data_IF_076385629801
#
_entry.id   IF_076385629801
#
_cell.length_a   1.000
_cell.length_b   1.000
_cell.length_c   1.000
_cell.angle_alpha   90.00
_cell.angle_beta   90.00
_cell.angle_gamma   90.00
#
_symmetry.space_group_name_H-M   'P 1'
#
loop_
_entity.id
_entity.type
_entity.pdbx_description
1 polymer ?
#
# COMPACT_ATOMS: atom_id res chain seq x y z
N UNK A 1 -8.39 -10.01 -5.89
CA UNK A 1 -8.61 -10.43 -4.38
C UNK A 1 -10.08 -9.83 -4.12
N UNK A 2 -10.70 -10.64 -3.56
CA UNK A 2 -12.19 -9.74 -2.83
C UNK A 2 -11.79 -9.85 -1.27
N UNK A 3 -12.01 -9.17 -0.67
CA UNK A 3 -12.00 -8.79 0.60
C UNK A 3 -13.46 -8.80 1.36
N UNK A 4 -14.20 -9.99 1.38
CA UNK A 4 -15.73 -9.62 1.99
C UNK A 4 -15.83 -9.33 3.59
N UNK A 5 -14.80 -9.24 4.51
CA UNK A 5 -15.02 -8.60 5.41
C UNK A 5 -14.15 -7.84 6.10
N UNK A 6 -14.53 -6.45 6.27
CA UNK A 6 -13.20 -5.78 6.87
C UNK A 6 -12.43 -6.20 8.07
N UNK A 7 -11.09 -7.05 7.73
CA UNK A 7 -10.27 -7.15 8.97
C UNK A 7 -9.68 -5.59 9.40
N UNK A 8 -9.68 -5.58 10.39
CA UNK A 8 -9.74 -4.09 11.14
C UNK A 8 -7.68 -4.37 11.24
N UNK A 9 -6.78 -5.35 11.58
CA UNK A 9 -5.86 -5.90 11.73
C UNK A 9 -4.72 -5.73 10.38
N UNK A 10 -4.49 -4.39 9.69
CA UNK A 10 -3.48 -4.48 8.67
C UNK A 10 -2.24 -5.32 8.31
N UNK A 11 -1.83 -6.06 9.62
CA UNK A 11 -1.12 -7.16 9.46
C UNK A 11 -1.97 -8.63 8.52
N UNK A 12 -3.21 -8.72 8.92
CA UNK A 12 -3.53 -10.17 8.69
C UNK A 12 -4.12 -9.97 7.11
N UNK A 13 -4.53 -8.61 6.88
CA UNK A 13 -4.53 -8.38 5.26
C UNK A 13 -3.12 -8.48 4.70
N UNK A 14 -2.31 -8.04 4.57
CA UNK A 14 -0.90 -8.24 4.46
C UNK A 14 -0.58 -9.89 4.26
N UNK A 15 -0.89 -10.06 5.47
CA UNK A 15 -0.74 -11.89 5.33
C UNK A 15 -1.65 -12.41 4.33
N UNK A 16 -3.05 -12.06 4.20
CA UNK A 16 -3.69 -12.93 3.22
C UNK A 16 -3.10 -12.03 1.46
N UNK A 17 -2.73 -11.37 1.55
CA UNK A 17 -2.57 -10.62 0.70
C UNK A 17 -1.21 -11.55 0.36
N UNK A 18 0.27 -11.41 1.18
CA UNK A 18 1.12 -12.44 0.66
C UNK A 18 0.83 -14.55 0.43
N UNK A 19 -0.42 -14.33 0.96
CA UNK A 19 -0.72 -15.95 0.31
C UNK A 19 -0.98 -16.13 -1.48
N UNK A 20 -1.18 -14.73 -1.15
CA UNK A 20 -1.55 -14.65 -2.81
C UNK A 20 -0.64 -14.00 -4.19
N UNK A 21 -0.02 -13.46 -3.27
CA UNK A 21 1.68 -13.00 -3.40
C UNK A 21 2.56 -13.95 -3.45
N UNK A 22 2.82 -14.76 -3.61
CA UNK A 22 4.49 -15.93 -3.22
C UNK A 22 5.67 -15.90 -3.98
N UNK A 23 6.37 -16.55 -3.71
CA UNK A 23 7.42 -17.15 -4.65
C UNK A 23 7.00 -18.10 -5.87
N UNK A 24 6.71 -17.71 -7.07
CA UNK A 24 6.03 -18.34 -8.20
C UNK A 24 4.86 -18.28 -8.65
N UNK A 25 4.30 -17.17 -7.81
CA UNK A 25 2.39 -16.83 -8.46
C UNK A 25 2.64 -15.99 -9.64
N UNK A 26 1.21 -16.79 -9.90
CA UNK A 26 0.82 -15.98 -11.32
C UNK A 26 0.84 -14.52 -11.70
N UNK A 27 1.13 -13.69 -10.79
CA UNK A 27 1.64 -12.42 -10.71
C UNK A 27 2.78 -12.26 -11.19
N UNK A 28 3.52 -12.76 -9.86
CA UNK A 28 5.21 -12.82 -10.27
C UNK A 28 5.86 -13.46 -11.93
N UNK A 29 5.33 -14.70 -12.00
CA UNK A 29 5.63 -14.91 -13.81
C UNK A 29 5.35 -13.57 -14.72
N UNK A 30 3.82 -13.45 -14.79
CA UNK A 30 3.59 -12.85 -15.61
C UNK A 30 4.38 -11.01 -15.61
N UNK A 31 4.86 -10.74 -14.35
CA UNK A 31 5.82 -9.41 -13.79
C UNK A 31 7.05 -10.02 -14.76
N UNK A 32 7.49 -11.03 -14.78
CA UNK A 32 9.34 -11.86 -14.96
C UNK A 32 8.88 -11.67 -16.91
N UNK A 33 7.36 -11.92 -17.05
CA UNK A 33 7.59 -11.75 -19.17
C UNK A 33 7.29 -10.37 -19.19
N UNK A 34 6.70 -9.05 -18.96
CA UNK A 34 6.67 -8.14 -18.79
C UNK A 34 7.49 -7.21 -18.88
N UNK A 35 8.42 -7.68 -18.11
CA UNK A 35 9.70 -7.16 -18.15
C UNK A 35 10.40 -7.09 -19.05
N UNK A 36 10.97 -9.10 -19.17
CA UNK A 36 11.52 -9.17 -20.62
C UNK A 36 10.83 -8.54 -21.40
N UNK A 37 9.94 -8.44 -21.92
CA UNK A 37 8.97 -8.07 -23.02
C UNK A 37 9.36 -6.48 -23.43
N UNK A 38 9.59 -6.01 -22.18
CA UNK A 38 9.16 -4.47 -22.02
C UNK A 38 7.90 -3.71 -22.11
N UNK A 39 6.73 -5.04 -21.89
CA UNK A 39 5.16 -4.68 -21.87
C UNK A 39 5.26 -3.79 -21.10
N UNK A 40 4.09 -2.61 -21.60
CA UNK A 40 3.21 -2.03 -20.42
C UNK A 40 1.36 -2.03 -20.70
N UNK A 41 0.62 -2.02 -19.77
CA UNK A 41 1.15 -1.69 -18.54
C UNK A 41 1.55 -2.99 -17.45
N UNK A 42 2.38 -2.97 -16.23
CA UNK A 42 2.55 -4.18 -15.43
C UNK A 42 1.67 -4.98 -14.71
N UNK A 43 1.73 -6.28 -14.89
CA UNK A 43 1.01 -6.63 -14.05
C UNK A 43 0.31 -5.96 -12.15
N UNK A 44 -0.90 -5.91 -12.13
CA UNK A 44 -1.10 -5.82 -10.89
C UNK A 44 -2.16 -6.63 -9.95
N UNK A 45 -1.83 -6.97 -9.05
CA UNK A 45 -2.26 -7.69 -8.06
C UNK A 45 -3.56 -6.61 -7.40
N UNK A 46 -4.80 -7.44 -7.92
CA UNK A 46 -6.24 -5.90 -7.28
C UNK A 46 -6.64 -6.36 -6.33
N UNK A 47 -6.62 -5.69 -5.34
CA UNK A 47 -7.51 -6.43 -4.04
C UNK A 47 -8.67 -5.04 -3.90
N UNK A 48 -10.22 -5.43 -3.42
CA UNK A 48 -11.42 -5.16 -4.03
C UNK A 48 -11.91 -5.39 -2.54
N UNK A 49 -12.17 -4.44 -1.48
CA UNK A 49 -12.71 -4.18 -0.32
C UNK A 49 -14.02 -4.13 -0.21
N UNK A 50 -15.39 -5.10 -0.29
CA UNK A 50 -16.05 -4.75 -0.07
C UNK A 50 -16.77 -3.96 1.37
N UNK A 51 -17.53 -3.07 0.80
CA UNK A 51 -17.99 -2.04 2.25
C UNK A 51 -19.11 -1.43 2.15
N UNK A 52 -20.01 -1.51 3.47
CA UNK A 52 -21.25 -1.31 3.25
C UNK A 52 -21.21 0.21 3.61
N UNK A 53 -21.62 1.13 3.11
CA UNK A 53 -21.61 2.82 3.12
C UNK A 53 -22.69 3.10 4.83
N UNK A 54 -22.45 3.57 5.23
CA UNK A 54 -22.91 4.12 6.60
C UNK A 54 -23.63 3.12 7.42
N UNK A 55 -22.87 2.32 7.14
CA UNK A 55 -22.47 0.67 8.33
C UNK A 55 -21.11 0.83 9.14
N UNK A 56 -20.93 0.87 9.79
CA UNK A 56 -19.78 0.12 11.04
C UNK A 56 -18.52 -0.36 9.71
N UNK A 57 -18.81 -1.03 9.04
CA UNK A 57 -17.84 -1.44 8.31
C UNK A 57 -17.07 -0.42 7.05
N UNK A 58 -17.66 0.94 6.81
CA UNK A 58 -17.24 1.96 6.00
C UNK A 58 -16.49 2.89 7.35
N UNK A 59 -16.38 2.91 8.67
CA UNK A 59 -15.76 3.06 9.68
C UNK A 59 -14.61 2.77 10.18
N UNK A 60 -14.88 1.26 10.26
CA UNK A 60 -13.61 0.25 9.74
C UNK A 60 -12.64 0.15 8.87
N UNK A 61 -13.47 0.46 7.81
CA UNK A 61 -12.37 0.59 6.69
C UNK A 61 -11.68 1.83 6.73
N UNK A 62 -12.09 2.98 7.16
CA UNK A 62 -11.26 4.17 7.18
C UNK A 62 -10.12 3.50 8.80
N UNK A 63 -10.60 3.12 9.73
CA UNK A 63 -9.31 2.78 10.61
C UNK A 63 -8.47 1.88 10.29
N UNK A 64 -8.68 1.37 9.49
CA UNK A 64 -7.90 0.21 8.33
C UNK A 64 -6.92 0.92 7.29
N UNK A 65 -7.29 2.00 6.88
CA UNK A 65 -6.41 2.51 6.11
C UNK A 65 -5.16 3.67 6.66
N UNK A 66 -5.92 4.31 7.61
CA UNK A 66 -5.07 5.23 8.44
C UNK A 66 -4.00 4.12 8.85
N UNK A 67 -4.43 2.71 9.68
CA UNK A 67 -3.00 1.54 10.08
C UNK A 67 -2.38 1.40 8.92
N UNK A 68 -2.88 1.38 8.27
CA UNK A 68 -2.36 0.93 6.94
C UNK A 68 -0.99 1.80 6.50
N UNK A 69 -1.22 3.04 5.98
CA UNK A 69 -0.65 4.17 6.32
C UNK A 69 0.81 4.39 7.00
N UNK A 70 0.35 4.16 8.32
CA UNK A 70 1.40 4.23 9.83
C UNK A 70 2.52 2.76 9.31
N UNK A 71 1.75 1.61 9.34
CA UNK A 71 2.30 0.72 9.06
C UNK A 71 3.11 0.53 7.84
N UNK A 72 2.81 1.17 6.45
CA UNK A 72 3.48 1.46 5.15
C UNK A 72 5.11 2.01 6.21
N UNK A 73 4.80 3.54 6.57
CA UNK A 73 5.63 4.47 6.89
C UNK A 73 6.85 3.81 7.72
N UNK A 74 6.35 3.11 8.70
CA UNK A 74 7.37 2.44 9.41
C UNK A 74 8.28 1.17 8.62
N UNK A 75 7.63 0.67 8.09
CA UNK A 75 8.26 -0.50 7.51
C UNK A 75 9.26 0.17 5.89
N UNK A 76 8.77 1.36 5.08
CA UNK A 76 10.09 2.08 4.40
C UNK A 76 10.39 3.52 4.49
N UNK A 77 10.26 3.41 5.96
CA UNK A 77 11.20 4.72 6.45
C UNK A 77 10.94 6.05 5.77
N UNK A 78 9.60 5.85 5.73
CA UNK A 78 8.99 7.46 5.13
C UNK A 78 8.67 7.83 6.53
N UNK A 79 9.19 8.99 6.60
CA UNK A 79 8.61 10.04 7.72
C UNK A 79 7.25 10.87 8.38
N UNK A 80 7.04 11.42 7.45
CA UNK A 80 5.55 11.86 7.29
C UNK A 80 4.41 11.30 6.51
N UNK A 81 3.31 10.39 7.31
CA UNK A 81 2.58 9.50 6.62
C UNK A 81 1.69 10.20 5.70
N UNK A 82 1.57 9.77 4.59
CA UNK A 82 1.04 10.06 3.55
C UNK A 82 -0.67 10.78 3.72
N UNK A 83 -1.31 9.77 4.81
CA UNK A 83 -2.69 10.65 4.87
C UNK A 83 -2.87 12.11 5.91
N UNK A 84 -1.52 12.52 6.61
CA UNK A 84 -1.10 13.57 6.96
C UNK A 84 -0.71 14.88 6.47
N UNK A 85 -0.19 14.53 5.10
CA UNK A 85 0.12 15.38 3.91
C UNK A 85 -0.39 16.12 3.07
N UNK A 86 -1.87 15.17 3.28
CA UNK A 86 -3.20 16.52 2.77
C UNK A 86 -3.61 17.61 3.48
N UNK A 87 -3.71 18.79 2.79
CA UNK A 87 -3.43 19.69 3.09
C UNK A 87 -2.41 21.00 4.20
N UNK A 88 -1.49 20.11 3.63
CA UNK A 88 0.27 21.08 4.60
C UNK A 88 0.51 22.16 2.76
N UNK A 89 1.26 23.02 3.60
CA UNK A 89 1.78 24.32 3.17
C UNK A 89 2.38 24.13 1.99
N UNK A 90 2.93 24.81 1.12
CA UNK A 90 3.96 24.65 0.09
C UNK A 90 5.31 24.58 0.77
N UNK A 91 5.68 25.33 2.60
CA UNK A 91 6.78 24.98 3.02
C UNK A 91 6.89 23.99 3.54
N UNK A 92 5.82 23.29 4.18
CA UNK A 92 5.62 21.83 4.89
C UNK A 92 5.69 20.76 4.31
N UNK A 93 5.52 21.09 2.60
CA UNK A 93 5.65 20.09 1.54
C UNK A 93 7.08 19.91 1.44
N UNK A 94 7.99 20.88 1.09
CA UNK A 94 8.89 21.45 0.65
C UNK A 94 10.13 20.44 2.18
N UNK A 95 9.86 20.92 3.35
CA UNK A 95 10.32 20.07 4.13
C UNK A 95 10.25 18.49 4.32
N UNK A 96 8.65 17.86 3.72
CA UNK A 96 9.10 16.66 3.70
C UNK A 96 9.37 16.31 2.36
N UNK A 97 9.75 17.00 1.71
CA UNK A 97 10.02 16.43 0.08
C UNK A 97 11.79 16.34 0.89
N UNK A 98 12.63 17.25 1.19
CA UNK A 98 13.76 17.49 2.02
C UNK A 98 14.12 15.86 3.30
N UNK A 99 12.82 15.78 3.69
CA UNK A 99 12.80 14.56 4.62
C UNK A 99 12.87 13.15 4.02
N UNK A 100 11.67 13.17 2.81
CA UNK A 100 11.73 11.72 1.93
C UNK A 100 13.31 11.54 1.49
N UNK A 101 14.00 12.64 0.99
CA UNK A 101 15.18 12.54 0.35
C UNK A 101 16.40 11.94 0.83
N UNK A 102 16.48 12.34 2.71
CA UNK A 102 17.29 11.83 3.08
C UNK A 102 16.66 10.26 3.94
N UNK A 103 15.64 9.77 3.48
CA UNK A 103 15.12 8.69 4.17
C UNK A 103 15.46 7.55 3.45
N UNK A 104 16.29 6.32 4.01
CA UNK A 104 16.72 5.15 4.04
C UNK A 104 15.64 4.71 2.66
N UNK A 105 16.53 4.46 1.76
CA UNK A 105 15.98 3.54 0.66
C UNK A 105 16.08 2.40 0.62
N UNK A 106 14.96 1.67 0.42
CA UNK A 106 14.29 0.21 0.76
C UNK A 106 14.29 -0.84 -0.71
N UNK A 107 14.01 0.17 -1.60
CA UNK A 107 13.61 -0.40 -2.93
C UNK A 107 14.83 -1.14 -3.26
N UNK A 108 14.40 -2.71 -3.70
CA UNK A 108 15.35 -3.39 -4.24
C UNK A 108 15.87 -3.31 -5.44
N UNK A 109 17.72 -3.51 -5.79
CA UNK A 109 18.66 -2.74 -6.39
C UNK A 109 18.33 -3.46 -7.74
#
# INVERSE_FOLDING_TARGET
MILLHPEWNPGVVEQQVGRVDRVGSRWAQRLEVALRSGMRPLPRIEIRPVIFEGTYDAYHWRVLHDRWDDLHAQLNGVVVPHRLRSGCTDEERSEIDRLDSAAPNFKPT
#
